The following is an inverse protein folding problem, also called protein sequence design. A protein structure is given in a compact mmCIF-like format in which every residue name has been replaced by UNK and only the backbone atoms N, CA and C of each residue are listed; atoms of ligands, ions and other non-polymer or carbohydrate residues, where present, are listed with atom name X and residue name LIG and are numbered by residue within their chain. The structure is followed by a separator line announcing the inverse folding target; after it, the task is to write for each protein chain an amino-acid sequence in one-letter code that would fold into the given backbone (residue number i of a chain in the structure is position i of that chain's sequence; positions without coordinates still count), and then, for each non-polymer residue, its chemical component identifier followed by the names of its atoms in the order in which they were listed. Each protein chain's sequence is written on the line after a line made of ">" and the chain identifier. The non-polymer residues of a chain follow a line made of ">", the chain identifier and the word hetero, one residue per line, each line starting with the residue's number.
data_IF_696694761523
#
_entry.id   IF_696694761523
#
_cell.length_a   1.000
_cell.length_b   1.000
_cell.length_c   1.000
_cell.angle_alpha   90.00
_cell.angle_beta   90.00
_cell.angle_gamma   90.00
#
_symmetry.space_group_name_H-M   'P 1'
#
loop_
_entity.id
_entity.type
_entity.pdbx_description
1 polymer ?
#
# COMPACT_ATOMS: atom_id res chain seq x y z
N UNK A 1 -18.68 -10.53 -4.89
CA UNK A 1 -17.19 -10.90 -4.92
C UNK A 1 -16.52 -9.60 -4.10
N UNK A 2 -16.88 -8.69 -3.73
CA UNK A 2 -16.06 -8.19 -2.41
C UNK A 2 -15.78 -8.49 -1.12
N UNK A 3 -16.37 -9.52 -0.94
CA UNK A 3 -16.70 -10.10 0.63
C UNK A 3 -15.54 -11.22 0.31
N UNK A 4 -14.63 -11.84 -0.40
CA UNK A 4 -13.46 -12.99 -0.65
C UNK A 4 -12.10 -12.13 -0.66
N UNK A 5 -12.09 -10.41 -0.83
CA UNK A 5 -11.22 -10.08 -0.75
C UNK A 5 -10.75 -8.85 0.63
N UNK A 6 -12.05 -9.08 1.24
CA UNK A 6 -11.74 -7.97 2.48
C UNK A 6 -10.48 -8.96 3.61
N UNK A 7 -9.61 -8.07 4.12
CA UNK A 7 -9.00 -8.89 5.30
C UNK A 7 -9.75 -8.87 6.59
N UNK A 8 -9.91 -9.93 7.84
CA UNK A 8 -10.22 -10.47 8.52
C UNK A 8 -10.34 -8.51 9.55
N UNK A 9 -11.74 -8.45 9.65
CA UNK A 9 -12.15 -6.96 10.39
C UNK A 9 -10.86 -6.82 11.36
N UNK A 10 -10.76 -7.71 12.41
CA UNK A 10 -9.90 -7.50 13.63
C UNK A 10 -8.58 -7.54 12.82
N UNK A 11 -8.19 -8.17 12.26
CA UNK A 11 -6.62 -8.42 11.14
C UNK A 11 -6.32 -6.72 10.85
N UNK A 12 -7.44 -6.17 10.19
CA UNK A 12 -7.11 -5.16 9.42
C UNK A 12 -6.78 -4.03 10.48
N UNK A 13 -7.69 -3.95 11.46
CA UNK A 13 -7.70 -2.69 12.73
C UNK A 13 -6.74 -2.94 13.71
N UNK A 14 -6.35 -4.01 13.79
CA UNK A 14 -4.61 -4.09 14.43
C UNK A 14 -4.01 -4.08 13.62
N UNK A 15 -3.74 -4.34 12.35
CA UNK A 15 -2.35 -3.84 11.02
C UNK A 15 -3.01 -2.32 11.46
N UNK A 16 -3.52 -1.58 11.82
CA UNK A 16 -3.86 -0.27 10.94
C UNK A 16 -3.21 0.66 12.79
N UNK A 17 -3.79 -0.06 13.75
CA UNK A 17 -3.22 0.87 15.09
C UNK A 17 -2.02 0.50 15.26
N UNK A 18 -1.29 -0.79 14.90
CA UNK A 18 0.24 -1.18 15.16
C UNK A 18 0.90 0.09 13.89
N UNK A 19 0.67 0.20 12.52
CA UNK A 19 1.12 1.04 11.66
C UNK A 19 1.24 2.35 12.33
N UNK A 20 0.16 2.93 12.78
CA UNK A 20 0.22 4.26 13.20
C UNK A 20 1.12 4.61 14.27
N UNK A 21 0.88 3.68 15.72
CA UNK A 21 1.66 3.36 16.50
C UNK A 21 2.54 3.01 16.88
N UNK A 22 3.30 2.31 15.93
CA UNK A 22 4.84 1.69 16.36
C UNK A 22 5.63 2.24 16.28
N UNK A 23 5.85 3.50 15.58
CA UNK A 23 7.29 4.34 15.59
C UNK A 23 7.08 5.00 16.94
N UNK A 24 5.52 5.55 17.25
CA UNK A 24 5.74 6.56 18.39
C UNK A 24 5.87 6.01 19.46
N UNK A 25 5.12 4.72 19.63
CA UNK A 25 5.74 4.11 21.50
C UNK A 25 6.52 3.40 21.18
N UNK A 26 7.48 3.00 20.17
CA UNK A 26 9.09 2.96 20.46
C UNK A 26 9.77 4.22 20.80
N UNK A 27 9.72 5.16 20.31
CA UNK A 27 10.13 6.49 20.22
C UNK A 27 9.87 6.83 22.41
N UNK A 28 8.35 6.79 22.72
CA UNK A 28 8.19 6.76 23.80
C UNK A 28 9.11 5.64 25.33
N UNK A 29 8.51 4.32 24.57
CA UNK A 29 9.71 3.07 25.50
C UNK A 29 11.32 3.22 25.37
N UNK A 30 11.57 4.20 24.25
CA UNK A 30 13.25 4.16 24.13
C UNK A 30 13.04 5.66 25.20
N UNK A 31 12.59 6.55 25.26
CA UNK A 31 12.84 7.79 26.01
C UNK A 31 12.79 7.64 27.54
N UNK A 32 11.36 6.62 27.79
CA UNK A 32 11.96 5.68 29.10
C UNK A 32 12.91 4.90 29.29
N UNK A 33 13.35 4.10 29.00
CA UNK A 33 14.06 3.24 29.07
C UNK A 33 15.23 3.88 29.41
N UNK A 34 15.75 5.00 28.47
CA UNK A 34 16.81 6.25 28.64
C UNK A 34 17.00 7.47 29.29
N UNK A 35 16.07 7.35 30.20
CA UNK A 35 15.79 8.48 31.37
C UNK A 35 16.98 8.81 32.11
N UNK A 36 17.41 7.88 32.72
CA UNK A 36 18.77 8.08 33.63
C UNK A 36 19.65 8.67 33.17
N UNK A 37 19.41 7.92 31.79
CA UNK A 37 20.84 8.27 30.83
C UNK A 37 20.79 9.50 30.26
N UNK A 38 19.35 10.14 30.05
CA UNK A 38 19.31 11.61 29.92
C UNK A 38 19.29 12.78 30.88
N UNK A 39 19.09 12.43 31.89
CA UNK A 39 19.42 12.91 33.38
C UNK A 39 20.96 13.50 33.53
N UNK A 40 21.51 11.91 33.70
CA UNK A 40 23.10 12.35 33.60
C UNK A 40 23.93 12.77 32.47
N UNK A 41 22.79 13.24 31.70
CA UNK A 41 23.64 13.79 30.33
C UNK A 41 24.51 12.93 29.17
N UNK A 42 24.37 11.53 29.32
CA UNK A 42 25.24 10.70 28.72
C UNK A 42 24.59 10.66 27.37
N UNK A 43 24.50 11.32 26.34
CA UNK A 43 23.95 11.56 25.02
C UNK A 43 24.50 10.46 23.98
N UNK A 44 25.54 10.03 23.97
CA UNK A 44 25.82 9.15 23.28
C UNK A 44 25.03 7.49 23.62
N UNK A 45 24.84 7.20 24.70
CA UNK A 45 24.11 5.98 25.26
C UNK A 45 22.92 6.53 24.62
N UNK A 46 21.96 7.46 24.91
CA UNK A 46 20.28 8.02 24.57
C UNK A 46 20.84 7.66 22.75
N UNK A 47 21.84 8.28 22.43
CA UNK A 47 21.31 8.31 20.58
C UNK A 47 21.22 6.88 20.06
N UNK A 48 22.19 6.12 20.65
CA UNK A 48 22.67 4.31 20.06
C UNK A 48 21.11 3.92 20.46
N UNK A 49 20.06 4.30 22.03
CA UNK A 49 19.59 3.21 22.14
C UNK A 49 18.47 4.16 20.73
N UNK A 50 17.76 4.82 20.37
CA UNK A 50 17.52 5.70 19.72
C UNK A 50 17.25 5.08 18.21
N UNK A 51 18.83 5.25 17.78
CA UNK A 51 19.18 4.38 16.49
C UNK A 51 18.88 2.73 16.50
N UNK A 52 19.03 2.00 17.76
CA UNK A 52 18.68 0.41 17.35
C UNK A 52 17.38 0.65 16.94
N UNK A 53 16.79 1.41 17.57
CA UNK A 53 14.93 1.64 17.77
C UNK A 53 14.44 1.88 16.80
N UNK A 54 15.08 2.94 15.59
CA UNK A 54 15.34 3.61 14.33
C UNK A 54 15.15 1.94 13.60
N UNK A 55 16.45 1.17 13.86
CA UNK A 55 16.75 0.04 12.71
C UNK A 55 15.84 -1.02 12.75
N UNK A 56 15.01 -1.35 14.30
CA UNK A 56 14.19 -2.15 14.40
C UNK A 56 12.67 -2.19 13.83
N UNK A 57 12.58 -0.57 13.89
CA UNK A 57 11.04 -0.36 13.89
C UNK A 57 10.83 0.10 12.45
N UNK A 58 11.27 0.75 11.75
CA UNK A 58 11.31 1.21 10.32
C UNK A 58 10.68 -0.14 9.16
N UNK A 59 11.66 -1.24 9.52
CA UNK A 59 11.42 -2.45 8.72
C UNK A 59 10.06 -2.66 9.04
N UNK A 60 9.58 -2.70 10.38
CA UNK A 60 8.44 -3.23 10.95
C UNK A 60 7.35 -2.32 10.23
N UNK A 61 7.33 -1.52 10.15
CA UNK A 61 6.30 -0.42 9.66
C UNK A 61 6.09 -0.27 7.92
N UNK A 62 7.58 -0.59 7.85
CA UNK A 62 7.86 -0.88 5.85
C UNK A 62 6.87 -2.24 5.67
N UNK A 63 6.96 -3.11 6.24
CA UNK A 63 5.80 -4.08 5.94
C UNK A 63 4.73 -4.23 6.03
N UNK A 64 4.35 -3.77 7.61
CA UNK A 64 3.18 -3.18 7.73
C UNK A 64 2.54 -2.50 6.33
N UNK A 65 3.02 -1.70 6.46
CA UNK A 65 2.89 -0.37 5.13
C UNK A 65 2.42 -1.47 4.07
N UNK A 66 3.37 -2.00 3.31
CA UNK A 66 3.51 -3.00 1.72
C UNK A 66 1.71 -3.01 2.23
N UNK A 67 1.87 -4.25 3.33
CA UNK A 67 0.56 -5.31 3.35
C UNK A 67 -0.46 -4.17 3.77
N UNK A 68 -1.02 -3.15 3.89
CA UNK A 68 -2.02 -2.06 4.28
C UNK A 68 -2.12 -1.83 2.71
N UNK A 69 -0.87 -1.14 2.51
CA UNK A 69 -1.19 -0.22 0.99
C UNK A 69 -1.88 -1.60 -0.35
N UNK A 70 -1.52 -3.07 -0.03
CA UNK A 70 -1.59 -4.01 -0.91
C UNK A 70 -3.53 -4.53 -0.12
N UNK A 71 -3.92 -4.17 1.16
CA UNK A 71 -5.38 -4.96 1.55
C UNK A 71 -5.83 -4.40 0.89
N UNK A 72 -5.56 -2.93 0.38
CA UNK A 72 -6.31 -1.66 -0.11
C UNK A 72 -6.58 -1.72 -1.50
N UNK A 73 -5.70 -2.17 -2.35
CA UNK A 73 -5.75 -2.45 -3.76
C UNK A 73 -6.25 -3.78 -3.99
N UNK A 74 -6.22 -4.80 -2.96
CA UNK A 74 -6.77 -6.17 -3.59
C UNK A 74 -8.24 -5.99 -3.22
N UNK A 75 -8.78 -5.49 -2.09
CA UNK A 75 -10.21 -5.13 -2.22
C UNK A 75 -11.00 -4.55 -3.82
N UNK A 76 -9.92 -3.38 -4.29
CA UNK A 76 -10.66 -3.27 -5.60
C UNK A 76 -10.37 -3.97 -6.82
N UNK A 77 -9.83 -5.17 -6.42
CA UNK A 77 -8.92 -5.55 -7.75
C UNK A 77 -9.92 -6.91 -8.14
N UNK A 78 -9.74 -7.23 -9.63
CA UNK A 78 -9.73 -8.91 -10.20
C UNK A 78 -9.31 -9.51 -9.46
N UNK A 79 -7.51 -9.21 -9.36
CA UNK A 79 -6.81 -10.05 -9.49
C UNK A 79 -5.66 -9.54 -8.87
N UNK A 80 -4.26 -10.52 -7.80
CA UNK A 80 -3.74 -10.33 -7.40
C UNK A 80 -2.45 -10.98 -8.13
N UNK A 81 -0.75 -10.90 -8.24
CA UNK A 81 0.09 -11.88 -8.15
C UNK A 81 0.48 -12.35 -6.57
N UNK A 82 1.33 -13.17 -6.50
CA UNK A 82 2.22 -13.50 -5.61
C UNK A 82 2.96 -12.52 -5.44
N UNK A 83 3.52 -12.41 -3.96
CA UNK A 83 4.42 -11.41 -3.53
C UNK A 83 6.11 -11.52 -4.00
N UNK A 84 6.44 -10.81 -4.83
CA UNK A 84 7.76 -11.33 -5.51
C UNK A 84 9.04 -10.53 -4.70
N UNK A 85 10.48 -10.50 -5.16
CA UNK A 85 11.35 -9.70 -5.11
C UNK A 85 12.07 -9.21 -6.30
N UNK A 86 11.66 -9.70 -7.36
CA UNK A 86 12.76 -9.32 -8.22
C UNK A 86 11.74 -9.63 -9.94
N UNK A 87 11.74 -8.64 -10.62
CA UNK A 87 10.88 -8.40 -11.62
C UNK A 87 10.47 -9.56 -12.72
N UNK A 88 11.43 -10.57 -12.55
CA UNK A 88 11.26 -12.13 -13.27
C UNK A 88 10.41 -12.92 -12.54
N UNK A 89 10.37 -12.77 -11.32
CA UNK A 89 9.31 -13.28 -10.16
C UNK A 89 7.83 -12.74 -10.50
N UNK A 90 8.10 -11.56 -10.92
CA UNK A 90 6.78 -10.67 -10.66
C UNK A 90 5.82 -10.57 -12.06
N UNK A 91 6.92 -11.20 -13.48
CA UNK A 91 6.29 -11.39 -14.50
C UNK A 91 5.85 -12.85 -14.78
N UNK A 92 6.66 -13.83 -14.17
CA UNK A 92 6.28 -15.10 -14.30
C UNK A 92 4.85 -15.35 -13.69
N UNK A 93 4.47 -14.58 -12.32
CA UNK A 93 3.28 -14.60 -11.60
C UNK A 93 2.49 -13.67 -12.38
N UNK A 94 2.68 -12.88 -12.90
CA UNK A 94 1.63 -12.14 -14.09
C UNK A 94 1.34 -12.96 -15.24
N UNK A 95 2.11 -13.74 -15.81
CA UNK A 95 2.00 -14.72 -16.85
C UNK A 95 1.08 -15.92 -16.88
N UNK A 96 1.60 -16.51 -14.94
CA UNK A 96 0.53 -17.74 -14.72
C UNK A 96 -1.14 -17.36 -14.45
N UNK A 97 -0.78 -15.87 -14.56
CA UNK A 97 -2.37 -15.47 -13.89
C UNK A 97 -3.64 -15.61 -14.72
N UNK A 98 -4.32 -16.80 -15.04
CA UNK A 98 -5.08 -17.24 -15.96
C UNK A 98 -6.41 -15.82 -15.97
N UNK A 99 -6.84 -15.53 -14.65
CA UNK A 99 -7.96 -14.45 -14.57
C UNK A 99 -8.08 -13.24 -15.48
N UNK A 100 -6.98 -12.83 -15.89
CA UNK A 100 -6.40 -11.19 -16.22
C UNK A 100 -5.37 -10.90 -17.40
N UNK A 101 -4.83 -12.17 -17.48
CA UNK A 101 -3.61 -12.24 -18.82
C UNK A 101 -3.32 -10.97 -18.56
N UNK A 102 -2.45 -10.07 -17.68
CA UNK A 102 -1.76 -9.37 -17.77
C UNK A 102 -0.69 -9.03 -19.16
N UNK A 103 -0.77 -7.71 -19.70
CA UNK A 103 0.23 -7.26 -21.08
C UNK A 103 1.32 -7.16 -20.74
N UNK A 104 2.28 -8.19 -20.25
CA UNK A 104 3.43 -8.18 -19.80
C UNK A 104 4.41 -7.22 -20.70
N UNK A 105 4.16 -7.29 -21.70
CA UNK A 105 4.72 -6.66 -22.72
C UNK A 105 5.21 -4.69 -22.94
N UNK A 106 3.41 -4.77 -22.63
CA UNK A 106 3.00 -3.33 -22.46
C UNK A 106 3.90 -2.96 -21.33
N UNK A 107 3.53 -3.45 -20.01
CA UNK A 107 4.40 -3.18 -18.92
C UNK A 107 5.35 -2.86 -18.43
N UNK A 108 6.29 -3.93 -19.42
CA UNK A 108 8.40 -3.80 -19.90
C UNK A 108 8.21 -2.25 -20.64
N UNK A 109 7.63 -2.53 -21.38
CA UNK A 109 7.70 -1.55 -22.48
C UNK A 109 7.67 0.13 -21.39
N UNK A 110 6.65 0.73 -20.47
CA UNK A 110 6.84 1.67 -19.88
C UNK A 110 7.10 1.60 -18.61
N UNK A 111 8.18 0.88 -18.47
CA UNK A 111 8.83 0.34 -17.43
C UNK A 111 8.79 -0.64 -16.02
N UNK A 112 9.61 -1.26 -15.35
CA UNK A 112 8.68 -1.83 -14.24
C UNK A 112 9.66 -1.65 -13.11
N UNK A 113 9.45 -2.20 -11.82
CA UNK A 113 9.91 -1.77 -10.38
C UNK A 113 11.22 -3.49 -10.56
N UNK A 114 12.18 -3.11 -10.21
CA UNK A 114 13.43 -4.46 -10.74
C UNK A 114 13.50 -4.78 -9.90
N UNK A 115 13.71 -4.33 -8.27
CA UNK A 115 14.05 -5.69 -6.97
C UNK A 115 13.57 -4.49 -5.85
N UNK A 116 12.98 -5.13 -5.31
CA UNK A 116 11.94 -5.06 -3.34
C UNK A 116 10.98 -6.07 -3.59
N UNK A 117 10.22 -6.13 -2.22
CA UNK A 117 9.04 -6.39 -2.46
C UNK A 117 7.90 -6.34 -3.14
N UNK A 118 7.31 -6.77 -3.83
CA UNK A 118 6.45 -6.29 -5.08
C UNK A 118 5.22 -7.46 -5.38
N UNK A 119 4.04 -6.36 -5.51
CA UNK A 119 2.99 -7.45 -5.73
C UNK A 119 2.55 -6.59 -7.04
N UNK A 120 1.64 -7.50 -8.01
CA UNK A 120 0.70 -7.06 -8.85
C UNK A 120 -0.83 -7.08 -8.72
N UNK A 121 -1.61 -5.85 -9.34
CA UNK A 121 -3.23 -6.06 -9.00
C UNK A 121 -3.67 -5.62 -9.99
N UNK A 122 -4.99 -6.01 -10.72
CA UNK A 122 -5.94 -5.67 -12.36
C UNK A 122 -7.02 -4.61 -10.79
N UNK A 123 -7.25 -3.57 -10.92
CA UNK A 123 -7.72 -2.51 -10.46
C UNK A 123 -8.99 -2.75 -11.56
N UNK A 124 -10.22 -3.07 -11.16
CA UNK A 124 -11.45 -2.45 -12.44
C UNK A 124 -12.38 -2.39 -11.33
N UNK A 125 -12.99 -1.43 -11.21
CA UNK A 125 -14.19 -1.02 -10.21
C UNK A 125 -14.90 -0.02 -10.29
N UNK A 126 -16.55 0.34 -10.33
CA UNK A 126 -17.41 1.32 -11.07
C UNK A 126 -18.09 1.89 -9.87
N UNK A 127 -18.08 2.91 -9.06
CA UNK A 127 -18.18 2.88 -7.85
C UNK A 127 -19.72 4.33 -8.37
N UNK A 128 -21.05 4.81 -7.86
CA UNK A 128 -21.51 5.82 -7.98
C UNK A 128 -21.16 6.95 -7.10
N UNK A 129 -20.97 8.35 -7.10
CA UNK A 129 -20.56 9.12 -6.62
C UNK A 129 -21.91 10.25 -6.28
N UNK A 130 -22.62 10.14 -5.28
CA UNK A 130 -23.84 11.18 -4.98
C UNK A 130 -23.12 12.37 -5.05
N UNK A 131 -22.05 12.65 -4.56
CA UNK A 131 -21.60 14.11 -4.67
C UNK A 131 -21.59 14.93 -5.85
N UNK A 132 -20.47 13.45 -6.76
CA UNK A 132 -20.32 14.44 -8.41
C UNK A 132 -22.02 14.12 -9.36
N UNK A 133 -22.86 13.63 -8.76
CA UNK A 133 -23.76 12.69 -9.68
C UNK A 133 -22.83 12.27 -11.06
N UNK A 134 -21.82 11.11 -11.15
CA UNK A 134 -21.20 10.53 -11.45
C UNK A 134 -20.72 9.27 -10.95
N UNK A 135 -20.55 8.27 -12.21
CA UNK A 135 -19.89 7.06 -11.80
C UNK A 135 -17.93 7.16 -11.62
N UNK A 136 -17.66 7.14 -10.71
CA UNK A 136 -15.84 7.00 -10.61
C UNK A 136 -16.04 5.68 -10.96
N UNK A 137 -15.10 5.84 -11.54
CA UNK A 137 -14.04 4.16 -12.27
C UNK A 137 -12.87 4.04 -12.32
N UNK A 138 -12.21 3.19 -11.74
CA UNK A 138 -10.72 2.93 -11.82
C UNK A 138 -10.44 1.60 -12.57
N UNK A 139 -9.71 2.19 -13.75
CA UNK A 139 -9.42 0.99 -14.81
C UNK A 139 -7.53 0.71 -15.01
N UNK A 140 -7.42 -0.05 -13.90
CA UNK A 140 -5.26 0.23 -13.96
C UNK A 140 -5.07 -1.12 -13.63
N UNK A 141 -3.62 -1.58 -14.07
CA UNK A 141 -2.66 -2.02 -13.70
C UNK A 141 -2.03 -1.58 -12.77
N UNK A 142 -1.86 -1.99 -11.49
CA UNK A 142 -0.82 -1.25 -10.59
C UNK A 142 0.12 -2.52 -9.88
N UNK A 143 1.22 -2.18 -9.82
CA UNK A 143 2.45 -2.38 -9.26
C UNK A 143 2.76 -1.78 -8.17
N UNK A 144 2.83 -2.61 -6.53
CA UNK A 144 3.41 -1.67 -5.52
C UNK A 144 4.84 -2.34 -5.28
N UNK A 145 5.49 -1.82 -5.05
CA UNK A 145 6.65 -2.48 -4.25
C UNK A 145 7.23 -1.63 -2.99
N UNK A 146 7.33 -2.34 -1.98
CA UNK A 146 8.21 -1.85 -0.73
C UNK A 146 9.42 -1.80 -0.38
N UNK A 147 9.96 -0.19 -0.30
CA UNK A 147 11.14 0.53 -0.38
C UNK A 147 11.96 0.22 0.60
N UNK A 148 11.83 -1.01 1.14
CA UNK A 148 12.47 -2.11 2.08
C UNK A 148 13.90 -1.25 2.48
N UNK A 149 14.25 -1.11 3.93
CA UNK A 149 14.02 -0.97 5.47
C UNK A 149 12.59 0.25 5.73
N UNK A 150 12.46 1.13 4.68
CA UNK A 150 12.18 2.78 5.10
C UNK A 150 10.39 2.58 4.62
N UNK A 151 9.47 2.96 5.69
CA UNK A 151 8.25 3.18 5.56
C UNK A 151 7.54 3.23 4.35
N UNK A 152 7.81 3.14 3.26
CA UNK A 152 7.66 3.89 1.89
C UNK A 152 6.87 2.88 0.80
N UNK A 153 5.87 2.64 0.44
CA UNK A 153 5.59 1.90 -0.82
C UNK A 153 5.27 2.69 -2.10
N UNK A 154 6.22 2.21 -3.27
CA UNK A 154 6.14 3.16 -4.59
C UNK A 154 5.11 2.18 -4.53
N UNK A 155 3.91 3.28 -5.89
CA UNK A 155 3.02 2.76 -6.64
C UNK A 155 3.41 2.99 -7.99
N UNK A 156 3.49 1.59 -9.06
CA UNK A 156 3.37 1.76 -10.34
C UNK A 156 1.91 2.05 -10.83
N UNK A 157 0.96 2.33 -11.25
CA UNK A 157 -0.09 2.54 -12.05
C UNK A 157 0.02 2.84 -13.41
N UNK A 158 -0.73 1.51 -14.50
CA UNK A 158 -0.44 1.20 -15.47
C UNK A 158 -1.93 1.63 -15.83
N UNK A 159 -1.86 3.15 -16.65
CA UNK A 159 -3.77 3.22 -17.17
C UNK A 159 -3.93 2.33 -18.05
N UNK A 160 -5.45 1.77 -18.60
CA UNK A 160 -5.94 0.71 -19.23
C UNK A 160 -6.77 1.60 -20.10
N UNK A 161 -6.33 1.48 -21.29
CA UNK A 161 -7.60 2.19 -22.43
C UNK A 161 -8.77 1.76 -22.14
N UNK A 162 -10.33 2.58 -21.72
CA UNK A 162 -11.16 2.07 -21.07
C UNK A 162 -11.78 1.10 -22.43
N UNK A 163 -11.39 1.30 -24.07
CA UNK A 163 -12.00 0.69 -25.25
C UNK A 163 -11.29 -0.60 -25.32
N UNK A 164 -10.22 -0.84 -24.52
CA UNK A 164 -9.25 -1.85 -24.92
C UNK A 164 -8.33 -2.40 -23.41
N UNK A 165 -8.90 -3.33 -22.72
CA UNK A 165 -8.66 -3.67 -21.60
C UNK A 165 -7.29 -4.36 -21.21
N UNK A 166 -6.62 -4.53 -22.49
CA UNK A 166 -5.10 -4.77 -22.47
C UNK A 166 -4.19 -4.13 -22.66
N UNK A 167 -5.00 -2.57 -23.35
CA UNK A 167 -3.66 -1.40 -23.75
C UNK A 167 -3.63 -0.37 -22.70
N UNK A 168 -2.31 -0.88 -22.43
CA UNK A 168 -1.50 0.53 -21.58
C UNK A 168 -1.35 1.53 -22.26
N UNK A 169 -1.91 2.85 -21.64
CA UNK A 169 -1.98 3.64 -22.26
C UNK A 169 -1.13 5.18 -22.01
N UNK A 170 -0.25 4.82 -20.51
CA UNK A 170 -0.21 5.37 -19.78
C UNK A 170 0.67 4.93 -18.83
N UNK A 171 1.74 5.66 -17.52
CA UNK A 171 2.14 5.25 -16.49
C UNK A 171 2.25 6.73 -15.42
N UNK A 172 1.86 6.81 -14.91
CA UNK A 172 1.74 7.24 -12.95
C UNK A 172 2.52 6.22 -11.92
N UNK A 173 3.37 7.26 -11.37
CA UNK A 173 4.36 6.75 -10.38
C UNK A 173 3.50 7.66 -9.19
N UNK A 174 3.57 7.15 -8.15
CA UNK A 174 3.45 7.44 -6.77
C UNK A 174 4.16 7.04 -5.57
N UNK A 175 3.87 7.55 -4.10
CA UNK A 175 4.43 7.37 -2.94
C UNK A 175 3.02 7.42 -1.79
N UNK A 176 3.52 6.37 -1.72
CA UNK A 176 2.44 6.33 0.23
C UNK A 176 4.07 6.18 1.17
N UNK A 177 4.06 7.38 2.11
CA UNK A 177 4.83 7.85 2.97
C UNK A 177 4.53 7.54 4.16
N UNK A 178 4.95 6.80 5.21
CA UNK A 178 4.85 6.95 6.83
C UNK A 178 4.62 8.46 6.96
N UNK A 179 3.79 8.87 7.55
CA UNK A 179 2.09 8.07 8.09
C UNK A 179 1.20 8.87 7.61
N UNK A 180 1.09 8.79 5.94
CA UNK A 180 0.00 8.76 5.32
C UNK A 180 -0.85 7.71 5.13
N UNK A 181 -1.84 7.21 5.70
CA UNK A 181 -3.32 6.49 5.16
C UNK A 181 -3.26 6.26 4.28
N UNK A 182 -3.34 4.91 3.73
CA UNK A 182 -2.59 4.35 2.60
C UNK A 182 -4.17 4.72 1.62
N UNK A 183 -5.31 4.44 2.30
CA UNK A 183 -6.43 4.85 1.32
C UNK A 183 -6.90 6.24 0.56
N UNK A 184 -6.11 7.00 1.84
CA UNK A 184 -6.65 8.12 1.61
C UNK A 184 -5.89 8.73 0.26
N UNK A 185 -4.20 7.98 -0.01
CA UNK A 185 -4.02 8.48 -0.89
C UNK A 185 -3.90 7.64 -2.22
N UNK A 186 -4.21 6.92 -1.93
CA UNK A 186 -4.92 5.97 -3.02
C UNK A 186 -6.19 6.69 -4.18
N UNK A 187 -7.08 6.99 -2.72
CA UNK A 187 -8.45 7.91 -3.24
C UNK A 187 -7.99 8.79 -3.94
N UNK A 188 -7.05 9.68 -3.62
CA UNK A 188 -6.26 10.87 -4.32
C UNK A 188 -5.85 10.82 -5.44
N UNK A 189 -5.19 9.43 -5.71
CA UNK A 189 -4.36 9.44 -6.71
C UNK A 189 -5.42 9.11 -8.18
N UNK A 190 -6.37 7.90 -7.62
CA UNK A 190 -7.28 7.40 -9.13
C UNK A 190 -8.54 8.08 -9.14
N UNK A 191 -8.74 9.39 -8.18
CA UNK A 191 -10.12 10.36 -8.01
C UNK A 191 -11.29 9.08 -7.88
N UNK A 192 -11.02 7.65 -6.91
CA UNK A 192 -12.03 6.60 -6.52
C UNK A 192 -12.12 6.99 -5.20
N UNK A 193 -12.91 6.34 -4.71
CA UNK A 193 -13.02 6.15 -2.87
C UNK A 193 -12.12 4.52 -2.71
N UNK A 194 -11.41 4.55 -2.07
CA UNK A 194 -10.73 3.29 -1.91
C UNK A 194 -11.10 3.08 -0.32
N UNK A 195 -12.20 2.02 0.17
CA UNK A 195 -12.56 2.15 1.43
C UNK A 195 -12.59 0.80 1.59
N UNK A 196 -11.85 0.43 3.09
CA UNK A 196 -11.43 -0.83 3.57
C UNK A 196 -12.84 -2.07 4.05
N UNK A 197 -14.04 -1.33 4.57
CA UNK A 197 -15.06 -1.55 5.02
C UNK A 197 -15.98 -0.61 4.94
N UNK A 198 -16.90 -1.08 3.89
CA UNK A 198 -18.37 -0.30 3.65
C UNK A 198 -19.16 -0.24 5.52
N UNK A 199 -18.87 0.51 5.99
CA UNK A 199 -19.75 1.89 7.28
C UNK A 199 -20.85 2.39 6.15
N UNK A 200 -21.31 2.01 5.78
CA UNK A 200 -22.93 2.36 5.54
C UNK A 200 -23.73 2.67 7.42
N UNK A 201 -22.82 3.06 7.77
CA UNK A 201 -23.52 4.00 8.80
C UNK A 201 -24.17 5.24 8.00
N UNK A 202 -25.38 4.81 7.41
CA UNK A 202 -26.39 5.57 7.49
C UNK A 202 -26.64 6.70 8.73
N UNK A 203 -26.54 7.81 8.24
CA UNK A 203 -25.95 8.76 9.91
C UNK A 203 -25.14 9.65 9.58
N UNK A 204 -25.45 10.79 9.40
CA UNK A 204 -24.62 12.07 7.96
C UNK A 204 -23.67 12.68 9.51
N UNK A 205 -22.72 13.02 8.20
CA UNK A 205 -21.99 14.08 8.81
C UNK A 205 -21.61 14.90 7.96
N UNK A 206 -22.84 16.19 7.87
CA UNK A 206 -22.74 17.03 6.96
C UNK A 206 -21.38 17.94 7.53
#
# INVERSE_FOLDING_TARGET
>A
MYFEHFPSFGGYIFSIILYFSLIPAAFLITLRAKWDYIMRKYWKDVARGFIIMVIITLPITALLQFKITNDYLYVYSLTKTKTCLTAGCLIESMQENEYYKFNVTAIKKFGMPKIGPMVAFRLADKKFNKLKFKYDVVNAVVITRSLFPLPITEVWSYEVDPKDNHKIIGLRKFYVIYPAHPGSVLSKAYDFEFTMFLWDIGGGFA
#
